data_IF_201467254215
#
_entry.id   IF_201467254215
#
_cell.length_a   1.000
_cell.length_b   1.000
_cell.length_c   1.000
_cell.angle_alpha   90.00
_cell.angle_beta   90.00
_cell.angle_gamma   90.00
#
_symmetry.space_group_name_H-M   'P 1'
#
loop_
_entity.id
_entity.type
_entity.pdbx_description
1 polymer ?
#
# COMPACT_ATOMS: atom_id res chain seq x y z
N UNK A 1 2.74 11.84 4.44
CA UNK A 1 1.08 11.64 3.88
C UNK A 1 0.52 10.67 3.58
N UNK A 2 -0.91 10.52 3.69
CA UNK A 2 -1.31 9.39 3.70
C UNK A 2 -1.64 8.96 2.39
N UNK A 3 -1.04 7.44 1.78
CA UNK A 3 -1.72 7.17 0.60
C UNK A 3 -2.91 6.83 0.33
N UNK A 4 -3.30 7.51 -0.06
CA UNK A 4 -4.49 7.66 -0.86
C UNK A 4 -5.45 6.68 -1.71
N UNK A 5 -4.71 6.34 -3.11
CA UNK A 5 -4.33 5.31 -3.51
C UNK A 5 -4.92 4.03 -2.99
N UNK A 6 -4.18 3.35 -1.85
CA UNK A 6 -4.50 2.66 -1.19
C UNK A 6 -5.64 2.55 -0.21
N UNK A 7 -6.32 3.52 0.32
CA UNK A 7 -7.04 3.73 0.80
C UNK A 7 -8.60 3.78 -0.08
N UNK A 8 -8.58 4.25 -1.24
CA UNK A 8 -9.25 4.42 -2.24
C UNK A 8 -9.60 2.76 -3.03
N UNK A 9 -8.95 2.35 -2.58
CA UNK A 9 -8.82 0.49 -3.49
C UNK A 9 -8.71 -0.38 -2.17
N UNK A 10 -9.26 0.36 -0.99
CA UNK A 10 -9.64 -0.47 0.23
C UNK A 10 -10.96 -0.38 0.34
N UNK A 11 -11.75 0.87 0.17
CA UNK A 11 -12.84 1.08 -0.17
C UNK A 11 -13.26 1.16 1.84
N UNK A 12 -14.06 0.14 1.53
CA UNK A 12 -15.51 0.22 2.95
C UNK A 12 -14.86 -1.09 3.65
N UNK A 13 -13.89 -1.71 3.10
CA UNK A 13 -12.92 -2.94 3.89
C UNK A 13 -12.19 -1.91 4.74
N UNK A 14 -11.89 -2.73 6.07
CA UNK A 14 -11.27 -2.44 7.06
C UNK A 14 -9.07 -2.77 6.88
N UNK A 15 -8.71 -2.03 7.69
CA UNK A 15 -7.14 -2.32 7.42
C UNK A 15 -7.32 -3.62 7.73
N UNK A 16 -7.65 -4.44 8.59
CA UNK A 16 -7.65 -5.77 9.28
C UNK A 16 -7.97 -6.71 8.41
N UNK A 17 -9.18 -6.45 7.44
CA UNK A 17 -9.80 -7.62 6.79
C UNK A 17 -8.62 -7.31 5.63
N UNK A 18 -8.67 -6.17 5.03
CA UNK A 18 -7.31 -5.63 3.78
C UNK A 18 -5.84 -6.84 3.93
N UNK A 19 -5.21 -6.61 5.70
CA UNK A 19 -4.17 -7.39 5.54
C UNK A 19 -4.06 -8.62 5.82
N UNK A 20 -5.36 -9.38 5.68
CA UNK A 20 -5.76 -10.49 6.68
C UNK A 20 -5.92 -11.33 4.96
N UNK A 21 -6.35 -10.35 4.28
CA UNK A 21 -6.47 -10.86 2.41
C UNK A 21 -5.12 -10.86 1.57
N UNK A 22 -4.08 -9.70 1.97
CA UNK A 22 -2.93 -9.92 1.47
C UNK A 22 -2.06 -11.00 2.20
N UNK A 23 -2.43 -11.00 3.37
CA UNK A 23 -2.12 -12.00 4.04
C UNK A 23 -0.12 -11.35 4.56
N UNK A 24 -0.64 -10.21 5.35
CA UNK A 24 -0.03 -9.56 5.71
C UNK A 24 -0.08 -8.77 7.22
N UNK A 25 0.91 -8.45 8.16
CA UNK A 25 0.63 -8.02 9.58
C UNK A 25 -0.44 -6.57 9.10
N UNK A 26 -1.40 -6.48 10.09
CA UNK A 26 -2.23 -5.22 10.19
C UNK A 26 -1.33 -4.07 10.19
N UNK A 27 -0.63 -4.02 11.59
CA UNK A 27 0.12 -2.64 11.81
C UNK A 27 1.20 -2.06 10.40
N UNK A 28 1.89 -3.51 9.18
CA UNK A 28 2.04 -3.00 8.41
C UNK A 28 1.22 -3.07 6.62
N UNK A 29 0.37 -2.59 6.90
CA UNK A 29 -0.50 -2.17 5.78
C UNK A 29 -1.24 -0.80 6.53
N UNK A 30 -1.04 -1.12 7.89
CA UNK A 30 -1.60 0.61 8.49
C UNK A 30 -0.56 1.18 7.86
N UNK A 31 0.72 0.92 8.37
CA UNK A 31 2.20 2.33 8.33
C UNK A 31 1.81 2.91 6.98
N UNK A 32 2.03 1.70 5.83
CA UNK A 32 2.05 2.02 4.26
C UNK A 32 0.68 3.15 3.94
N UNK A 33 -0.54 2.65 4.48
CA UNK A 33 -1.58 3.24 4.06
C UNK A 33 -1.22 4.67 5.09
N UNK A 34 -0.77 4.37 5.85
CA UNK A 34 -0.70 6.03 6.58
C UNK A 34 0.64 7.05 6.34
N UNK A 35 1.36 6.31 5.09
CA UNK A 35 2.83 6.72 4.45
C UNK A 35 3.28 6.92 5.55
N UNK A 36 4.01 6.03 6.92
CA UNK A 36 4.52 6.23 7.67
C UNK A 36 6.08 5.66 7.47
N UNK A 37 5.55 4.40 6.35
CA UNK A 37 6.84 3.14 5.92
C UNK A 37 6.49 3.01 4.79
N UNK A 38 7.71 3.45 3.50
CA UNK A 38 7.18 2.38 2.24
C UNK A 38 7.98 1.33 2.18
N UNK A 39 6.80 0.28 1.54
CA UNK A 39 7.20 -1.28 1.76
C UNK A 39 8.31 -1.64 0.90
N UNK A 40 9.48 -2.68 0.86
CA UNK A 40 10.06 -3.26 0.76
C UNK A 40 9.86 -3.93 -1.23
N UNK A 41 10.63 -4.40 -2.00
CA UNK A 41 10.02 -4.65 -2.83
C UNK A 41 9.50 -6.17 -3.13
N UNK A 42 9.60 -7.15 -2.23
CA UNK A 42 8.86 -8.17 -2.29
C UNK A 42 7.37 -7.73 -1.40
N UNK A 43 7.00 -6.79 -1.09
CA UNK A 43 5.68 -6.26 -0.43
C UNK A 43 4.99 -4.92 -1.46
N UNK A 44 5.87 -4.10 -2.01
CA UNK A 44 4.93 -3.66 -3.12
C UNK A 44 4.30 -4.23 -3.96
N UNK A 45 5.75 -5.50 -4.93
CA UNK A 45 5.14 -6.52 -5.72
C UNK A 45 3.57 -7.13 -5.20
N UNK A 46 3.72 -7.60 -3.81
CA UNK A 46 2.74 -8.81 -3.55
C UNK A 46 1.63 -7.36 -3.38
N UNK A 47 1.15 -6.05 -3.08
CA UNK A 47 0.34 -5.63 -3.00
C UNK A 47 -0.55 -5.09 -4.25
N UNK A 48 0.40 -4.90 -5.17
CA UNK A 48 0.57 -4.64 -6.74
C UNK A 48 -0.02 -5.81 -7.20
N UNK A 49 0.07 -7.41 -6.92
CA UNK A 49 -0.60 -8.12 -7.77
C UNK A 49 -1.84 -8.56 -6.95
N UNK A 50 -2.21 -8.05 -5.49
CA UNK A 50 -3.41 -8.79 -5.16
C UNK A 50 -4.00 -6.82 -5.60
N UNK A 51 -4.06 -6.11 -5.76
CA UNK A 51 -4.56 -5.03 -6.11
C UNK A 51 -5.27 -4.72 -7.90
N UNK A 52 -4.94 -5.86 -8.38
CA UNK A 52 -4.37 -5.99 -10.19
C UNK A 52 -4.27 -4.68 -10.76
N UNK A 53 -3.07 -3.97 -9.84
CA UNK A 53 -2.04 -2.92 -10.72
C UNK A 53 -0.90 -3.15 -10.80
N UNK A 54 -0.07 -2.59 -11.32
CA UNK A 54 1.51 -2.39 -11.01
C UNK A 54 1.99 -1.59 -9.96
N UNK A 55 3.55 -1.99 -9.95
CA UNK A 55 3.73 -1.18 -8.36
C UNK A 55 3.94 0.55 -8.77
N UNK A 56 3.93 0.33 -9.76
CA UNK A 56 4.06 2.33 -10.05
C UNK A 56 2.83 2.81 -10.66
N UNK A 57 1.53 2.08 -10.59
CA UNK A 57 -0.08 2.40 -10.85
C UNK A 57 0.05 2.67 -9.25
N UNK A 58 0.59 1.75 -8.00
CA UNK A 58 0.15 1.55 -6.93
C UNK A 58 0.63 2.58 -6.31
N UNK A 59 2.33 3.10 -6.30
CA UNK A 59 3.30 3.80 -5.46
C UNK A 59 3.49 5.16 -6.34
N UNK A 60 3.34 5.59 -7.42
CA UNK A 60 4.36 6.13 -8.01
C UNK A 60 3.19 7.00 -9.31
N UNK A 61 2.08 6.56 -9.67
CA UNK A 61 1.02 7.62 -10.32
C UNK A 61 0.34 8.40 -9.78
N UNK A 62 0.92 9.01 -8.20
CA UNK A 62 0.56 10.15 -7.74
C UNK A 62 2.11 11.08 -7.40
N UNK A 63 2.02 12.17 -8.52
CA UNK A 63 3.02 12.53 -7.91
C UNK A 63 3.92 13.13 -6.73
N UNK A 64 5.04 12.69 -6.28
CA UNK A 64 5.58 12.70 -5.35
C UNK A 64 6.29 11.38 -4.57
N UNK A 65 7.74 11.57 -5.96
CA UNK A 65 8.36 10.81 -4.95
C UNK A 65 9.71 11.41 -4.15
N UNK A 66 9.24 10.88 -2.61
CA UNK A 66 10.59 11.41 -1.97
C UNK A 66 10.64 9.76 -1.55
N UNK A 67 11.98 9.34 -2.22
CA UNK A 67 13.26 8.59 -1.81
C UNK A 67 13.77 9.09 -0.82
N UNK A 68 13.87 9.14 0.43
CA UNK A 68 14.55 10.37 1.27
C UNK A 68 15.77 8.78 2.03
N UNK A 69 16.85 8.95 1.69
CA UNK A 69 17.94 8.34 1.85
C UNK A 69 18.30 8.26 3.22
#
# INVERSE_FOLDING_TARGET
MKNEKMAALRGDRTQKEMANEIGIPVSTYAMIEAGHRFPRRELQIKLARFFKLTVDELFFDQAGVEEKE
#
